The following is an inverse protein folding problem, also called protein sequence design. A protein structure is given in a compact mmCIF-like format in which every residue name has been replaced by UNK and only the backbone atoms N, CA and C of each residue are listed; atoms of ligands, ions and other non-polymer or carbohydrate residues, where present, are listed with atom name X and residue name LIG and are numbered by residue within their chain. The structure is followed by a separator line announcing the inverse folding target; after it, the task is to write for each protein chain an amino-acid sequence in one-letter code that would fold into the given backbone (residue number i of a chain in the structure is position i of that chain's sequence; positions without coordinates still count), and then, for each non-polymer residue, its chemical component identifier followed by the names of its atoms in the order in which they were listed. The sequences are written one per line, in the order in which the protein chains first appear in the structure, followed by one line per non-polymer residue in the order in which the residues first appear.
data_IF_045117352803
#
_entry.id   IF_045117352803
#
_cell.length_a   1.000
_cell.length_b   1.000
_cell.length_c   1.000
_cell.angle_alpha   90.00
_cell.angle_beta   90.00
_cell.angle_gamma   90.00
#
_symmetry.space_group_name_H-M   'P 1'
#
loop_
_entity.id
_entity.type
_entity.pdbx_description
1 polymer ?
#
# COMPACT_ATOMS: atom_id res chain seq x y z
N UNK A 1 -8.66 25.21 12.32
CA UNK A 1 -9.13 23.81 13.01
C UNK A 1 -7.97 22.84 12.16
N UNK A 2 -7.71 21.99 13.60
CA UNK A 2 -6.14 21.29 13.27
C UNK A 2 -6.82 19.58 13.19
N UNK A 3 -6.30 19.07 12.11
CA UNK A 3 -7.25 17.67 11.99
C UNK A 3 -5.90 16.93 11.66
N UNK A 4 -5.46 15.75 12.16
CA UNK A 4 -4.57 14.65 11.55
C UNK A 4 -5.39 14.15 10.25
N UNK A 5 -4.66 13.38 9.40
CA UNK A 5 -5.06 12.86 8.21
C UNK A 5 -4.22 11.57 8.26
N UNK A 6 -4.72 10.54 8.66
CA UNK A 6 -3.95 8.98 8.50
C UNK A 6 -4.85 8.16 7.58
N UNK A 7 -4.34 7.05 6.83
CA UNK A 7 -4.94 6.35 5.65
C UNK A 7 -3.85 4.71 5.57
N UNK A 8 -4.40 3.72 4.75
CA UNK A 8 -4.23 2.59 4.31
C UNK A 8 -3.26 1.92 5.78
N UNK A 9 -4.10 1.56 7.02
CA UNK A 9 -3.47 1.27 8.13
C UNK A 9 -2.98 -0.40 7.51
N UNK A 10 -3.88 -0.85 7.45
CA UNK A 10 -3.94 -2.39 6.23
C UNK A 10 -3.85 -3.39 7.54
N UNK A 11 -4.09 -3.27 9.11
CA UNK A 11 -4.04 -3.83 10.09
C UNK A 11 -4.09 -5.38 9.71
N UNK A 12 -3.17 -6.28 10.30
CA UNK A 12 -3.48 -7.48 9.94
C UNK A 12 -2.59 -7.87 8.73
N UNK A 13 -2.23 -7.02 7.82
CA UNK A 13 -0.98 -7.08 6.64
C UNK A 13 -0.09 -8.24 6.85
N UNK A 14 0.44 -8.97 5.94
CA UNK A 14 1.55 -10.22 5.94
C UNK A 14 2.32 -9.71 4.88
N UNK A 15 3.64 -9.17 4.88
CA UNK A 15 4.76 -9.12 3.87
C UNK A 15 5.50 -10.12 3.28
N UNK A 16 5.87 -11.06 2.29
CA UNK A 16 6.45 -12.32 2.38
C UNK A 16 6.07 -12.88 3.58
N UNK A 17 5.16 -13.47 4.19
CA UNK A 17 5.04 -14.44 4.84
C UNK A 17 5.19 -13.53 6.36
N UNK A 18 5.90 -12.52 6.47
CA UNK A 18 6.32 -12.12 7.79
C UNK A 18 4.93 -11.42 8.70
N UNK A 19 4.24 -11.41 9.63
CA UNK A 19 3.38 -10.72 9.98
C UNK A 19 3.69 -8.94 10.46
N UNK A 20 3.11 -8.27 10.49
CA UNK A 20 3.44 -6.76 10.49
C UNK A 20 2.48 -6.05 11.94
N UNK A 21 2.18 -7.19 12.17
CA UNK A 21 0.95 -6.39 13.69
C UNK A 21 2.17 -5.73 14.63
N UNK A 22 2.98 -6.56 15.28
CA UNK A 22 4.05 -5.68 16.21
C UNK A 22 4.50 -4.59 15.71
N UNK A 23 4.90 -4.20 14.35
CA UNK A 23 5.05 -2.94 13.57
C UNK A 23 3.91 -1.94 13.95
N UNK A 24 2.69 -2.71 13.04
CA UNK A 24 1.70 -1.66 13.05
C UNK A 24 1.38 -1.21 14.54
N UNK A 25 1.52 -2.44 15.96
CA UNK A 25 1.15 -1.99 16.87
C UNK A 25 2.31 -0.77 17.43
N UNK A 26 3.58 -1.00 17.46
CA UNK A 26 4.70 -0.15 17.41
C UNK A 26 4.37 1.75 16.99
N UNK A 27 3.57 1.54 15.39
CA UNK A 27 3.28 2.52 14.73
C UNK A 27 2.28 3.49 15.34
N UNK A 28 1.31 2.99 15.75
CA UNK A 28 0.42 3.37 16.37
C UNK A 28 0.91 3.64 17.54
N UNK A 29 0.74 3.53 18.11
CA UNK A 29 1.75 4.08 19.55
C UNK A 29 2.81 5.52 19.46
N UNK A 30 3.09 5.33 18.22
CA UNK A 30 4.43 6.44 17.85
C UNK A 30 3.17 7.60 17.11
N UNK A 31 1.96 7.43 16.33
CA UNK A 31 1.26 8.41 15.84
C UNK A 31 0.25 8.76 17.59
N UNK A 32 0.14 7.92 18.53
CA UNK A 32 -0.29 8.68 19.20
C UNK A 32 0.13 9.37 20.23
N UNK A 33 1.38 9.33 20.20
CA UNK A 33 2.32 9.92 20.74
C UNK A 33 2.25 11.49 20.32
N UNK A 34 2.24 11.16 18.76
CA UNK A 34 2.40 12.65 17.79
C UNK A 34 0.71 13.27 18.36
N UNK A 35 -0.36 12.43 18.26
CA UNK A 35 -1.32 13.16 18.48
C UNK A 35 -1.11 13.89 20.00
N UNK A 36 -0.69 13.50 20.75
CA UNK A 36 -0.51 13.86 22.55
C UNK A 36 -0.17 15.33 22.30
N UNK A 37 1.05 15.49 21.22
CA UNK A 37 1.89 16.69 21.00
C UNK A 37 1.39 17.36 20.15
N UNK A 38 0.56 17.11 19.30
CA UNK A 38 0.05 17.95 18.26
C UNK A 38 -1.68 18.72 18.74
N UNK A 39 -1.75 18.25 19.33
CA UNK A 39 -3.44 18.51 20.58
C UNK A 39 -4.44 18.74 18.87
N UNK A 40 -4.75 18.08 18.12
CA UNK A 40 -5.35 18.14 17.42
C UNK A 40 -7.36 17.98 17.60
N UNK A 41 -7.92 19.01 16.66
CA UNK A 41 -9.23 18.69 17.14
C UNK A 41 -10.22 17.62 15.89
N UNK A 42 -9.34 17.00 15.78
CA UNK A 42 -10.15 15.73 14.65
C UNK A 42 -9.15 14.82 14.19
N UNK A 43 -9.25 13.65 13.85
CA UNK A 43 -8.42 12.74 13.16
C UNK A 43 -9.59 12.24 11.90
N UNK A 44 -8.56 12.48 10.89
CA UNK A 44 -9.33 11.78 9.46
C UNK A 44 -8.62 10.39 9.18
N UNK A 45 -9.45 9.22 8.84
CA UNK A 45 -8.69 8.02 8.71
C UNK A 45 -9.20 7.67 7.01
N UNK A 46 -8.88 7.63 6.25
CA UNK A 46 -9.24 7.80 4.78
C UNK A 46 -8.96 6.40 4.28
N UNK A 47 -9.82 5.15 4.98
CA UNK A 47 -9.67 4.02 3.96
C UNK A 47 -8.73 3.20 4.89
N UNK A 48 -8.84 1.37 4.19
CA UNK A 48 -8.01 0.80 4.32
C UNK A 48 -7.96 0.40 5.75
N UNK A 49 -8.70 0.79 6.62
CA UNK A 49 -8.57 0.13 8.19
C UNK A 49 -7.68 -1.34 7.94
N UNK A 50 -8.80 -1.94 7.83
CA UNK A 50 -7.70 -3.77 7.48
C UNK A 50 -7.01 -4.25 6.55
N UNK A 51 -6.36 -4.92 6.33
CA UNK A 51 -5.32 -5.59 5.10
C UNK A 51 -6.85 -6.47 4.31
N UNK A 52 -7.86 -6.98 5.20
CA UNK A 52 -8.69 -8.20 4.12
C UNK A 52 -9.89 -7.28 4.53
N UNK A 53 -11.45 -8.14 3.82
CA UNK A 53 -12.62 -7.65 4.50
C UNK A 53 -12.33 -8.41 5.50
N UNK A 54 -12.27 -9.82 5.68
CA UNK A 54 -12.42 -10.44 7.05
C UNK A 54 -11.23 -10.07 7.73
N UNK A 55 -11.05 -9.52 8.79
CA UNK A 55 -10.04 -9.17 9.61
C UNK A 55 -9.09 -10.35 10.24
N UNK A 56 -8.44 -10.82 10.79
CA UNK A 56 -8.00 -11.18 11.61
C UNK A 56 -8.13 -11.12 13.34
N UNK A 57 -8.49 -11.55 14.21
CA UNK A 57 -8.84 -11.29 15.86
C UNK A 57 -7.61 -10.13 16.09
N UNK A 58 -6.43 -10.52 15.76
CA UNK A 58 -5.69 -9.88 16.20
C UNK A 58 -5.52 -7.93 15.45
N UNK A 59 -5.74 -8.24 14.29
CA UNK A 59 -6.15 -6.92 13.87
C UNK A 59 -7.05 -6.06 14.78
N UNK A 60 -8.19 -7.13 14.51
CA UNK A 60 -10.04 -6.14 15.41
C UNK A 60 -9.34 -5.60 16.81
N UNK A 61 -8.59 -6.52 17.51
CA UNK A 61 -8.30 -6.01 18.89
C UNK A 61 -7.18 -4.99 19.04
N UNK A 62 -6.25 -4.83 17.60
CA UNK A 62 -5.53 -3.45 17.66
C UNK A 62 -6.22 -2.46 17.19
N UNK A 63 -7.20 -2.43 16.35
CA UNK A 63 -7.94 -1.37 15.85
C UNK A 63 -8.59 -0.97 16.62
N UNK A 64 -9.61 -1.69 17.84
CA UNK A 64 -10.61 -1.49 18.98
C UNK A 64 -9.70 -0.89 19.91
N UNK A 65 -8.23 -1.27 20.40
CA UNK A 65 -7.51 -0.88 21.09
C UNK A 65 -6.85 0.74 20.68
N UNK A 66 -6.59 1.05 19.68
CA UNK A 66 -6.44 2.36 19.06
C UNK A 66 -7.86 3.22 18.76
N UNK A 67 -9.31 2.86 18.47
CA UNK A 67 -10.06 3.68 18.96
C UNK A 67 -10.41 3.97 20.18
N UNK A 68 -9.92 3.42 20.82
CA UNK A 68 -10.61 2.92 22.62
C UNK A 68 -9.34 4.13 23.43
N UNK A 69 -8.26 4.04 22.70
CA UNK A 69 -7.21 5.18 22.99
C UNK A 69 -7.78 6.39 22.68
N UNK A 70 -7.98 7.08 21.49
CA UNK A 70 -8.41 8.10 20.58
C UNK A 70 -10.47 8.45 21.44
N UNK A 71 -10.96 8.02 21.75
CA UNK A 71 -11.96 8.22 22.47
C UNK A 71 -11.86 8.73 23.94
N UNK A 72 -10.94 7.80 24.36
CA UNK A 72 -10.22 8.56 25.99
C UNK A 72 -9.72 9.66 25.77
N UNK A 73 -9.31 10.32 24.39
CA UNK A 73 -8.99 11.59 24.30
C UNK A 73 -10.07 12.44 24.20
N UNK A 74 -11.22 12.00 24.05
CA UNK A 74 -12.02 12.72 23.88
C UNK A 74 -11.83 13.56 22.48
N UNK A 75 -11.36 12.63 21.51
CA UNK A 75 -10.75 13.15 20.03
C UNK A 75 -11.80 12.95 19.15
N UNK A 76 -12.24 13.71 18.15
CA UNK A 76 -13.30 13.05 17.50
C UNK A 76 -12.27 12.39 16.15
N UNK A 77 -12.65 11.30 15.92
CA UNK A 77 -12.30 10.04 14.36
C UNK A 77 -13.53 10.03 13.41
N UNK A 78 -13.11 10.36 12.22
CA UNK A 78 -13.78 10.41 10.95
C UNK A 78 -13.41 9.23 10.12
N UNK A 79 -13.89 8.56 9.89
CA UNK A 79 -13.23 6.88 9.08
C UNK A 79 -14.16 6.55 8.31
N UNK A 80 -13.47 6.03 7.30
CA UNK A 80 -14.04 5.22 6.23
C UNK A 80 -13.84 4.08 5.85
N UNK A 81 -14.14 3.29 5.04
CA UNK A 81 -13.81 2.02 4.45
C UNK A 81 -13.41 2.15 3.30
N UNK A 82 -11.94 1.32 3.15
CA UNK A 82 -11.99 1.41 1.83
C UNK A 82 -11.88 0.24 1.13
N UNK A 83 -10.83 0.06 -0.28
CA UNK A 83 -11.31 -1.42 -0.86
C UNK A 83 -10.91 -2.42 -0.46
N UNK A 84 -10.30 -2.20 0.22
CA UNK A 84 -9.82 -4.18 0.90
C UNK A 84 -10.62 -4.06 2.23
N UNK A 85 -11.46 -3.26 2.62
CA UNK A 85 -12.85 -3.44 3.78
C UNK A 85 -13.97 -3.57 3.37
N UNK A 86 -14.51 -4.48 4.23
CA UNK A 86 -16.28 -4.56 4.25
C UNK A 86 -16.48 -3.80 4.79
N UNK A 87 -17.22 -2.72 3.50
CA UNK A 87 -17.84 -1.71 4.08
C UNK A 87 -19.37 -1.71 5.12
N UNK A 88 -20.06 -3.01 5.34
CA UNK A 88 -20.71 -3.21 6.34
C UNK A 88 -20.42 -3.65 7.90
N UNK A 89 -19.01 -4.22 7.89
CA UNK A 89 -18.54 -4.80 9.04
C UNK A 89 -17.48 -3.03 9.36
N UNK A 90 -17.19 -2.44 8.90
CA UNK A 90 -16.79 -0.59 8.82
C UNK A 90 -18.02 -0.11 9.69
N UNK A 91 -18.92 0.27 8.93
CA UNK A 91 -20.44 0.43 9.29
C UNK A 91 -20.95 -0.29 10.70
N UNK A 92 -20.53 -1.61 11.30
CA UNK A 92 -21.13 -1.80 12.34
C UNK A 92 -20.89 -1.55 13.41
N UNK A 93 -22.27 -0.75 14.58
CA UNK A 93 -22.03 -0.68 15.45
C UNK A 93 -21.40 1.09 15.40
N UNK A 94 -21.64 1.93 13.52
CA UNK A 94 -20.91 3.27 13.87
C UNK A 94 -21.89 4.17 14.63
N UNK A 95 -23.19 3.60 14.96
CA UNK A 95 -24.51 4.85 15.90
C UNK A 95 -24.03 4.41 17.33
N UNK A 96 -23.84 3.43 18.00
CA UNK A 96 -23.18 3.34 19.08
C UNK A 96 -21.97 4.18 19.26
N UNK A 97 -20.70 3.58 17.96
CA UNK A 97 -19.35 4.63 18.74
C UNK A 97 -19.50 6.18 18.13
N UNK A 98 -20.56 6.36 17.26
CA UNK A 98 -20.41 8.26 17.32
C UNK A 98 -20.98 9.09 18.51
N UNK A 99 -21.81 8.35 19.64
CA UNK A 99 -21.90 9.09 20.76
C UNK A 99 -20.88 8.89 21.45
N UNK A 100 -19.05 7.94 21.20
CA UNK A 100 -18.11 8.27 22.27
C UNK A 100 -17.22 8.97 20.90
N UNK A 101 -17.34 9.63 19.34
CA UNK A 101 -16.76 10.65 19.16
C UNK A 101 -16.18 9.99 17.64
N UNK A 102 -16.44 8.60 17.98
CA UNK A 102 -16.05 7.85 17.09
C UNK A 102 -17.37 7.25 15.70
N UNK A 103 -16.98 8.54 14.59
CA UNK A 103 -18.02 8.61 13.40
C UNK A 103 -17.17 7.41 12.31
N UNK A 104 -17.95 6.20 12.22
CA UNK A 104 -17.60 5.46 10.90
C UNK A 104 -18.19 6.17 9.72
N UNK A 105 -18.27 5.89 8.53
CA UNK A 105 -18.92 5.79 7.27
C UNK A 105 -19.71 4.51 7.49
N UNK A 106 -21.38 5.31 7.31
CA UNK A 106 -22.20 4.02 6.98
C UNK A 106 -21.52 3.34 5.47
N UNK A 107 -22.55 2.58 5.11
CA UNK A 107 -22.53 1.73 3.99
C UNK A 107 -23.14 2.53 3.03
N UNK A 108 -22.27 2.91 1.44
CA UNK A 108 -23.23 4.18 0.50
C UNK A 108 -24.75 3.43 0.03
N UNK A 109 -25.37 4.55 0.71
CA UNK A 109 -26.91 4.08 0.03
C UNK A 109 -27.33 5.19 -0.61
N UNK A 110 -26.79 6.13 -1.51
CA UNK A 110 -27.25 7.42 -2.24
C UNK A 110 -26.90 8.57 -1.71
N UNK A 111 -26.25 8.47 -0.30
CA UNK A 111 -25.87 9.75 0.81
C UNK A 111 -25.11 9.53 1.15
N UNK A 112 -24.06 10.51 1.95
CA UNK A 112 -22.71 10.47 2.66
C UNK A 112 -23.19 10.90 3.59
N UNK A 113 -22.51 10.69 5.12
CA UNK A 113 -22.58 11.17 6.42
C UNK A 113 -21.49 12.41 6.36
N UNK A 114 -21.95 13.45 7.07
CA UNK A 114 -21.81 14.88 7.14
C UNK A 114 -21.33 15.22 8.37
N UNK A 115 -20.73 15.98 8.97
CA UNK A 115 -20.27 16.40 10.48
C UNK A 115 -19.97 17.65 10.40
N UNK A 116 -20.41 18.69 11.37
CA UNK A 116 -19.96 19.66 11.63
C UNK A 116 -19.36 19.91 12.91
N UNK A 117 -17.97 20.33 12.90
CA UNK A 117 -16.87 20.95 13.64
C UNK A 117 -17.15 23.22 13.84
N UNK A 118 -16.62 23.26 15.15
CA UNK A 118 -16.62 24.67 15.07
C UNK A 118 -15.65 25.29 15.64
N UNK A 119 -14.93 26.28 14.89
CA UNK A 119 -13.79 26.93 15.16
C UNK A 119 -13.96 28.42 15.44
N UNK A 120 -12.51 28.96 15.89
CA UNK A 120 -12.80 30.91 15.61
C UNK A 120 -12.93 31.19 14.05
N UNK A 121 -12.90 30.63 12.97
CA UNK A 121 -12.84 30.92 11.71
C UNK A 121 -14.68 30.10 11.66
N UNK A 122 -15.26 29.64 12.34
CA UNK A 122 -16.75 28.96 12.17
C UNK A 122 -16.86 27.57 11.91
N UNK A 123 -17.79 27.24 11.08
CA UNK A 123 -17.95 25.75 10.27
C UNK A 123 -16.98 25.19 9.80
N UNK A 124 -16.23 23.68 9.89
CA UNK A 124 -15.83 23.21 8.94
C UNK A 124 -16.84 22.00 9.00
N UNK A 125 -17.39 21.33 7.79
CA UNK A 125 -18.02 20.25 7.49
C UNK A 125 -16.94 19.31 6.92
N UNK A 126 -17.41 18.10 7.83
CA UNK A 126 -16.21 16.78 7.29
C UNK A 126 -17.54 15.93 6.46
N UNK A 127 -17.10 15.83 5.51
CA UNK A 127 -17.79 14.99 4.60
C UNK A 127 -17.20 13.33 4.54
N UNK A 128 -17.93 12.07 4.92
CA UNK A 128 -17.38 10.76 4.36
C UNK A 128 -17.94 9.70 3.72
N UNK A 129 -16.82 9.91 2.39
CA UNK A 129 -17.49 9.13 1.26
C UNK A 129 -15.90 7.90 1.03
N UNK A 130 -16.79 6.70 1.54
CA UNK A 130 -16.42 5.98 1.59
C UNK A 130 -15.87 5.15 0.01
N UNK A 131 -15.05 3.88 -0.17
CA UNK A 131 -14.57 3.73 -1.17
C UNK A 131 -16.15 2.94 -1.79
N UNK A 132 -16.29 3.49 -3.29
CA UNK A 132 -17.20 2.94 -4.00
C UNK A 132 -17.35 2.46 -5.23
N UNK A 133 -17.96 1.36 -5.20
CA UNK A 133 -17.60 1.30 -6.92
C UNK A 133 -18.91 1.55 -7.77
N UNK A 134 -19.26 1.89 -9.12
CA UNK A 134 -19.98 2.01 -10.19
C UNK A 134 -21.38 1.08 -9.86
N UNK A 135 -21.35 0.01 -9.69
CA UNK A 135 -22.24 -0.83 -9.44
C UNK A 135 -23.06 -0.31 -8.04
N UNK A 136 -22.36 -0.53 -6.88
CA UNK A 136 -23.09 0.03 -5.68
C UNK A 136 -23.99 2.12 -6.30
N UNK A 137 -23.30 2.63 -6.73
CA UNK A 137 -23.60 3.94 -7.01
C UNK A 137 -25.07 3.89 -7.86
N UNK A 138 -25.19 2.74 -8.77
CA UNK A 138 -26.42 2.37 -9.59
C UNK A 138 -27.00 1.99 -8.98
N UNK A 139 -26.41 0.73 -7.84
CA UNK A 139 -27.85 0.61 -7.10
C UNK A 139 -28.76 1.69 -6.18
N UNK A 140 -27.44 1.81 -5.25
CA UNK A 140 -28.17 3.16 -4.38
C UNK A 140 -28.90 4.14 -5.17
N UNK A 141 -28.43 4.68 -6.70
CA UNK A 141 -29.72 5.59 -7.45
C UNK A 141 -30.51 5.17 -8.02
N UNK A 142 -30.88 3.62 -7.92
CA UNK A 142 -31.46 3.09 -8.58
C UNK A 142 -32.96 3.55 -9.65
N UNK A 143 -34.01 4.71 -8.76
CA UNK A 143 -34.54 5.74 -9.09
C UNK A 143 -34.69 6.85 -9.84
N UNK A 144 -33.36 7.11 -10.21
CA UNK A 144 -33.28 8.05 -10.89
C UNK A 144 -32.70 7.63 -12.29
N UNK A 145 -33.03 8.36 -13.30
CA UNK A 145 -32.82 8.27 -14.94
C UNK A 145 -31.15 8.00 -14.71
N UNK A 146 -30.49 8.73 -14.71
CA UNK A 146 -29.36 8.68 -14.63
C UNK A 146 -28.40 8.28 -14.23
N UNK A 147 -28.78 7.01 -13.45
CA UNK A 147 -28.36 6.28 -12.51
C UNK A 147 -27.76 4.96 -13.52
N UNK A 148 -28.77 4.66 -14.88
CA UNK A 148 -28.35 3.41 -15.73
C UNK A 148 -27.03 3.91 -16.54
N UNK A 149 -26.37 5.32 -16.38
CA UNK A 149 -25.55 6.21 -17.50
C UNK A 149 -23.90 5.60 -16.48
N UNK A 150 -24.06 4.92 -15.13
CA UNK A 150 -22.81 5.26 -14.04
C UNK A 150 -22.09 3.87 -14.23
N UNK A 151 -20.92 3.88 -15.06
CA UNK A 151 -20.32 2.90 -15.61
C UNK A 151 -18.99 2.85 -15.56
N UNK A 152 -18.50 3.89 -15.27
CA UNK A 152 -17.13 4.06 -14.40
C UNK A 152 -16.67 4.22 -12.87
N UNK A 153 -16.06 4.43 -12.95
CA UNK A 153 -15.50 4.97 -11.20
C UNK A 153 -15.41 6.22 -11.23
N UNK A 154 -15.33 7.43 -12.26
CA UNK A 154 -15.05 8.65 -12.42
C UNK A 154 -16.77 9.25 -12.11
N UNK A 155 -17.70 8.29 -13.37
CA UNK A 155 -19.22 8.76 -13.33
C UNK A 155 -19.97 8.14 -12.13
N UNK A 156 -19.35 7.72 -11.07
CA UNK A 156 -19.97 7.24 -9.99
C UNK A 156 -19.44 8.02 -8.46
N UNK A 157 -18.27 8.48 -8.58
CA UNK A 157 -17.73 9.54 -7.38
C UNK A 157 -17.86 11.09 -7.71
N UNK A 158 -18.51 11.44 -9.31
CA UNK A 158 -19.10 12.49 -9.68
C UNK A 158 -21.02 12.60 -8.82
N UNK A 159 -21.67 11.47 -9.62
CA UNK A 159 -22.39 11.13 -9.04
C UNK A 159 -23.10 11.34 -7.39
N UNK A 160 -22.07 10.59 -6.80
CA UNK A 160 -21.80 10.41 -5.61
C UNK A 160 -21.49 12.26 -4.72
N UNK A 161 -20.71 12.72 -5.16
CA UNK A 161 -20.24 14.43 -4.86
C UNK A 161 -21.47 15.20 -5.24
N UNK A 162 -22.47 15.28 -6.37
CA UNK A 162 -23.20 16.13 -6.99
C UNK A 162 -24.53 15.65 -6.03
N UNK A 163 -24.09 15.16 -5.34
CA UNK A 163 -25.55 14.20 -3.93
C UNK A 163 -25.09 14.68 -3.09
N UNK A 164 -23.86 15.47 -2.26
CA UNK A 164 -23.85 15.87 -1.49
C UNK A 164 -24.22 17.34 -1.39
N UNK A 165 -24.75 17.32 0.30
CA UNK A 165 -24.97 18.98 0.49
C UNK A 165 -24.37 19.99 1.02
N UNK A 166 -23.40 20.19 -0.22
CA UNK A 166 -21.85 21.15 0.20
C UNK A 166 -22.55 22.31 0.18
N UNK A 167 -22.30 23.01 1.64
CA UNK A 167 -22.41 24.67 1.87
C UNK A 167 -20.81 25.29 1.18
N UNK A 168 -21.50 26.10 -0.27
CA UNK A 168 -20.18 26.80 -0.81
C UNK A 168 -19.41 27.94 0.23
N UNK A 169 -20.43 28.31 0.81
CA UNK A 169 -19.89 29.48 1.90
C UNK A 169 -19.08 28.69 3.15
N UNK A 170 -19.22 27.85 3.00
CA UNK A 170 -18.27 27.60 4.60
C UNK A 170 -17.29 26.23 3.90
N UNK A 171 -16.35 25.77 5.21
CA UNK A 171 -14.74 25.24 4.74
C UNK A 171 -15.45 23.73 5.13
N UNK A 172 -15.32 23.17 3.80
CA UNK A 172 -15.71 21.25 3.46
C UNK A 172 -14.45 20.72 3.45
N UNK A 173 -14.23 19.58 4.09
CA UNK A 173 -13.35 18.35 4.03
C UNK A 173 -14.16 16.86 3.30
N UNK A 174 -13.39 16.95 2.85
CA UNK A 174 -13.90 15.44 2.01
C UNK A 174 -13.13 14.30 2.81
N UNK A 175 -13.62 12.66 2.91
CA UNK A 175 -12.53 12.06 3.26
C UNK A 175 -13.20 10.83 2.65
N UNK A 176 -11.98 10.96 1.17
CA UNK A 176 -12.01 10.00 0.70
C UNK A 176 -11.11 8.62 -0.02
N UNK A 177 -11.49 7.59 -0.61
CA UNK A 177 -10.48 6.69 -0.63
C UNK A 177 -10.84 6.03 -2.36
N UNK A 178 -9.74 6.74 -3.27
CA UNK A 178 -9.89 6.58 -4.76
C UNK A 178 -8.97 6.99 -4.99
N UNK A 179 -8.47 6.41 -6.40
CA UNK A 179 -7.32 6.42 -7.18
C UNK A 179 -7.11 7.49 -8.26
N UNK A 180 -6.88 8.88 -7.82
CA UNK A 180 -6.66 9.61 -8.61
C UNK A 180 -6.08 10.00 -9.94
N UNK A 181 -6.12 10.35 -11.00
CA UNK A 181 -5.63 10.54 -12.17
C UNK A 181 -4.26 11.95 -11.94
N UNK A 182 -3.10 11.53 -12.25
CA UNK A 182 -1.90 11.95 -11.81
C UNK A 182 -0.83 11.27 -10.64
N UNK A 183 -1.65 10.20 -9.56
CA UNK A 183 -0.70 9.73 -8.30
C UNK A 183 -0.02 8.50 -9.20
N UNK A 184 1.10 8.70 -7.98
CA UNK A 184 2.01 8.03 -8.23
C UNK A 184 1.90 6.62 -7.45
N UNK A 185 1.81 5.34 -7.79
CA UNK A 185 1.39 3.88 -7.11
C UNK A 185 2.86 3.58 -7.10
N UNK A 186 3.06 2.61 -5.89
CA UNK A 186 4.34 1.23 -5.64
C UNK A 186 3.44 0.23 -6.21
N UNK A 187 4.08 -1.05 -5.84
CA UNK A 187 3.93 -2.85 -6.01
C UNK A 187 3.03 -3.30 -4.97
N UNK A 188 2.44 -2.16 -4.04
CA UNK A 188 1.82 -2.89 -2.75
C UNK A 188 0.29 -2.33 -2.39
N UNK A 189 -0.39 -1.60 -3.90
CA UNK A 189 -1.40 -0.68 -3.94
C UNK A 189 -2.35 -2.29 -5.42
N UNK A 190 -3.57 -2.48 -4.80
CA UNK A 190 -3.82 -2.89 -5.93
C UNK A 190 -4.54 -2.35 -7.05
N UNK A 191 -4.10 -1.84 -8.27
CA UNK A 191 -4.49 -1.35 -9.15
C UNK A 191 -5.30 -2.02 -10.11
N UNK A 192 -6.33 -1.72 -10.82
CA UNK A 192 -7.01 -2.55 -12.04
C UNK A 192 -6.17 -1.91 -13.34
N UNK A 193 -5.80 -3.36 -14.26
CA UNK A 193 -5.11 -2.92 -15.38
C UNK A 193 -6.06 -1.85 -16.57
N UNK A 194 -5.26 -0.98 -16.66
CA UNK A 194 -5.46 -0.09 -17.47
C UNK A 194 -6.22 1.24 -17.17
N UNK A 195 -6.10 1.19 -15.93
CA UNK A 195 -6.40 2.77 -15.48
C UNK A 195 -8.05 3.05 -14.97
N UNK A 196 -8.81 1.83 -15.62
CA UNK A 196 -10.16 1.90 -15.60
C UNK A 196 -11.01 2.57 -14.12
N UNK A 197 -10.25 2.68 -12.90
CA UNK A 197 -10.53 2.50 -11.52
C UNK A 197 -9.94 4.26 -11.47
N UNK A 198 -9.30 5.47 -12.17
CA UNK A 198 -8.76 6.48 -12.08
C UNK A 198 -9.74 7.20 -12.26
N UNK A 199 -9.64 8.65 -11.35
CA UNK A 199 -10.93 9.45 -11.09
C UNK A 199 -10.37 11.03 -11.29
N UNK A 200 -10.72 11.56 -11.63
CA UNK A 200 -10.16 13.38 -11.94
C UNK A 200 -10.54 13.92 -10.96
N UNK A 201 -9.46 14.65 -10.57
CA UNK A 201 -9.35 15.71 -9.60
C UNK A 201 -10.55 17.08 -9.26
N UNK A 202 -10.62 17.14 -10.71
CA UNK A 202 -11.72 18.19 -10.61
C UNK A 202 -12.87 17.95 -9.94
N UNK A 203 -13.27 16.98 -9.65
CA UNK A 203 -14.67 16.53 -9.02
C UNK A 203 -14.74 17.03 -7.54
N UNK A 204 -13.46 17.53 -6.75
CA UNK A 204 -13.27 17.32 -5.51
C UNK A 204 -12.83 19.20 -5.43
N UNK A 205 -13.21 19.63 -6.56
CA UNK A 205 -12.79 21.24 -6.56
C UNK A 205 -14.34 22.44 -5.77
N UNK A 206 -15.18 21.62 -4.79
CA UNK A 206 -16.02 22.22 -3.74
C UNK A 206 -15.26 22.34 -2.53
N UNK A 207 -14.30 21.28 -2.00
CA UNK A 207 -14.09 21.54 -0.97
C UNK A 207 -12.08 21.98 -0.83
N UNK A 208 -12.51 22.34 0.65
CA UNK A 208 -11.14 23.27 0.88
C UNK A 208 -9.83 21.90 1.29
N UNK A 209 -10.34 20.88 1.63
CA UNK A 209 -8.98 20.02 2.10
C UNK A 209 -9.94 18.09 1.49
N UNK A 210 -8.94 17.98 0.73
CA UNK A 210 -9.80 16.26 0.26
C UNK A 210 -8.52 15.27 0.86
N UNK A 211 -8.79 14.56 1.73
CA UNK A 211 -8.08 13.77 3.22
C UNK A 211 -8.21 12.60 1.78
N UNK A 212 -7.52 11.86 1.00
CA UNK A 212 -7.24 10.44 0.36
C UNK A 212 -6.56 9.90 1.22
N UNK A 213 -6.96 8.44 0.66
CA UNK A 213 -6.62 7.17 1.07
C UNK A 213 -6.22 5.83 -0.15
N UNK A 214 -5.81 4.90 -0.36
CA UNK A 214 -5.81 4.32 -1.47
C UNK A 214 -4.03 4.33 -2.20
N UNK A 215 -3.48 5.33 -2.20
CA UNK A 215 -2.34 5.46 -2.62
C UNK A 215 -1.31 5.44 -1.59
N UNK A 216 -0.28 4.75 -1.22
CA UNK A 216 0.84 4.18 -0.10
C UNK A 216 1.68 5.51 0.03
N UNK A 217 2.53 5.74 -1.24
CA UNK A 217 2.98 7.17 -1.47
C UNK A 217 2.30 8.56 -0.51
N UNK A 218 3.10 9.31 0.25
CA UNK A 218 2.88 10.89 0.37
C UNK A 218 2.80 11.53 -0.75
N UNK A 219 1.72 12.53 -1.34
CA UNK A 219 1.64 12.94 -2.49
C UNK A 219 0.41 13.37 -2.39
N UNK A 220 0.44 14.88 -3.35
CA UNK A 220 -0.27 16.10 -3.65
C UNK A 220 -0.68 15.64 -4.89
N UNK A 221 -2.06 15.33 -5.40
CA UNK A 221 -2.74 15.64 -6.87
C UNK A 221 -3.20 16.81 -7.29
N UNK A 222 -2.78 17.19 -8.27
CA UNK A 222 -3.02 18.47 -8.75
C UNK A 222 -2.91 20.13 -7.89
N UNK A 223 -3.54 19.66 -7.03
CA UNK A 223 -3.27 20.79 -5.38
C UNK A 223 -2.77 20.44 -4.30
N UNK A 224 -2.40 21.37 -3.72
CA UNK A 224 -1.54 21.04 -1.95
C UNK A 224 -3.01 20.39 -1.46
N UNK A 225 -4.34 20.84 -1.78
CA UNK A 225 -5.66 20.86 -0.88
C UNK A 225 -6.24 19.28 -1.28
N UNK A 226 -5.66 18.26 -2.46
CA UNK A 226 -6.19 17.22 -2.57
C UNK A 226 -4.69 16.32 -2.24
N UNK A 227 -5.04 15.12 -1.34
CA UNK A 227 -3.86 14.66 -1.22
C UNK A 227 -3.97 13.47 -0.30
N UNK A 228 -3.03 12.43 -0.56
CA UNK A 228 -2.38 10.97 -0.07
C UNK A 228 -1.35 11.25 1.01
N UNK A 229 -1.96 10.65 2.23
CA UNK A 229 -1.08 10.66 3.14
C UNK A 229 -0.15 9.58 3.31
N UNK A 230 -0.47 8.62 2.68
CA UNK A 230 0.30 7.19 2.58
C UNK A 230 0.11 6.18 4.20
N UNK A 231 0.37 5.13 3.83
CA UNK A 231 0.71 4.43 4.89
C UNK A 231 1.72 4.57 6.02
N UNK A 232 1.43 4.06 7.07
CA UNK A 232 2.27 4.54 8.30
C UNK A 232 3.23 3.69 8.17
N UNK A 233 3.49 2.68 7.68
CA UNK A 233 4.62 1.56 7.32
C UNK A 233 5.36 1.56 6.05
N UNK A 234 6.03 0.77 5.56
CA UNK A 234 6.33 0.30 3.96
C UNK A 234 5.73 -1.14 4.33
N UNK A 235 4.73 -1.39 3.23
CA UNK A 235 4.31 -2.82 3.30
C UNK A 235 4.95 -3.45 1.89
N UNK A 236 6.00 -2.33 1.08
CA UNK A 236 6.28 -3.54 0.18
C UNK A 236 8.23 -2.75 -0.33
N UNK A 237 9.40 -3.46 -0.82
CA UNK A 237 10.27 -2.75 -0.97
C UNK A 237 10.19 -2.04 -1.91
N UNK A 238 9.62 -2.06 -3.26
CA UNK A 238 9.18 -0.54 -3.81
C UNK A 238 9.20 0.49 -2.84
N UNK A 239 8.72 0.70 -1.91
CA UNK A 239 8.88 1.56 -0.37
C UNK A 239 10.04 1.86 0.23
N UNK A 240 10.75 1.19 0.24
CA UNK A 240 12.29 1.19 0.69
C UNK A 240 12.58 2.70 0.64
N UNK A 241 12.93 3.31 -0.56
CA UNK A 241 13.47 4.77 -0.81
C UNK A 241 12.45 6.15 0.37
N UNK A 242 11.42 5.48 0.55
CA UNK A 242 10.33 6.54 1.19
C UNK A 242 10.29 7.12 2.68
N UNK A 243 10.16 7.89 2.66
CA UNK A 243 9.81 8.16 4.60
C UNK A 243 8.35 8.31 4.57
N UNK A 244 7.69 7.35 5.71
CA UNK A 244 6.75 7.62 5.92
C UNK A 244 6.34 8.96 7.17
N UNK A 245 4.78 9.28 7.20
CA UNK A 245 4.59 10.52 7.97
C UNK A 245 3.24 10.73 8.39
N UNK A 246 3.08 11.27 9.62
CA UNK A 246 1.72 11.82 9.66
C UNK A 246 1.55 12.77 8.95
N UNK A 247 0.21 13.30 8.26
CA UNK A 247 -0.17 14.66 7.79
C UNK A 247 -0.88 15.09 8.84
N UNK A 248 -0.27 16.49 9.18
CA UNK A 248 -1.22 17.53 9.86
C UNK A 248 -1.72 18.62 8.78
N UNK A 249 -3.12 18.68 8.87
CA UNK A 249 -3.99 19.78 8.30
C UNK A 249 -4.48 20.70 8.90
N UNK A 250 -4.05 22.55 8.75
CA UNK A 250 -4.36 22.86 9.48
C UNK A 250 -5.31 23.83 9.07
N UNK A 251 -6.57 23.99 9.26
CA UNK A 251 -7.69 24.69 8.16
C UNK A 251 -7.44 25.86 8.89
N UNK A 252 -7.62 27.42 8.21
CA UNK A 252 -7.18 28.87 8.45
C UNK A 252 -9.04 29.11 8.35
N UNK A 253 -8.35 30.54 7.69
CA UNK A 253 -10.24 30.97 6.71
C UNK A 253 -10.52 30.08 5.84
N UNK A 254 -11.96 30.45 5.30
CA UNK A 254 -12.26 29.73 3.83
C UNK A 254 -10.90 29.80 3.13
N UNK A 255 -10.69 28.73 2.20
CA UNK A 255 -9.70 28.57 1.17
C UNK A 255 -8.45 28.59 1.28
N UNK A 256 -8.10 29.15 2.66
CA UNK A 256 -6.30 28.86 3.59
C UNK A 256 -6.43 27.82 4.19
N UNK A 257 -5.09 26.88 4.05
CA UNK A 257 -4.62 25.81 5.25
C UNK A 257 -2.99 25.67 4.66
N UNK A 258 -3.24 24.82 5.66
CA UNK A 258 -1.17 24.63 5.85
C UNK A 258 -1.29 23.23 6.30
N UNK A 259 -0.39 22.36 5.60
CA UNK A 259 -0.13 21.32 5.60
C UNK A 259 1.29 21.13 6.24
N UNK A 260 1.61 19.92 6.81
CA UNK A 260 2.86 19.65 7.46
C UNK A 260 2.99 18.33 7.63
N UNK A 261 4.63 17.70 7.35
CA UNK A 261 4.34 16.08 7.54
C UNK A 261 5.20 15.88 9.05
N UNK A 262 4.48 14.75 9.74
CA UNK A 262 5.92 14.83 11.04
C UNK A 262 6.44 13.04 10.12
N UNK A 263 7.52 12.99 10.17
CA UNK A 263 8.05 11.91 9.96
C UNK A 263 8.29 10.65 11.36
N UNK A 264 7.17 9.73 10.75
CA UNK A 264 7.29 8.39 11.31
C UNK A 264 8.81 7.52 11.56
N UNK A 265 8.80 6.95 12.59
CA UNK A 265 9.81 5.86 12.63
C UNK A 265 9.73 4.48 13.10
N UNK A 266 9.32 3.98 12.07
CA UNK A 266 9.42 2.29 12.33
C UNK A 266 10.06 1.41 13.11
N UNK A 267 9.42 0.26 13.68
CA UNK A 267 10.46 -0.21 14.83
C UNK A 267 11.54 -1.13 13.63
N UNK A 268 11.00 -1.82 12.82
CA UNK A 268 11.77 -1.71 11.40
C UNK A 268 11.31 -1.22 10.50
N UNK A 269 12.91 -0.95 9.78
CA UNK A 269 12.67 -0.75 8.38
C UNK A 269 12.88 -1.82 7.37
N UNK A 270 12.18 -1.24 6.28
CA UNK A 270 12.45 -1.91 4.79
C UNK A 270 13.49 -1.60 4.24
N UNK A 271 14.42 -2.16 4.37
CA UNK A 271 15.93 -2.11 3.18
C UNK A 271 16.05 -3.09 1.96
N UNK A 272 16.44 -2.28 0.81
CA UNK A 272 17.37 -3.13 -0.46
C UNK A 272 18.43 -3.70 -0.11
N UNK A 273 19.64 -4.69 -0.11
CA UNK A 273 21.05 -4.83 -0.32
C UNK A 273 20.96 -5.50 -1.34
N UNK A 274 22.23 -4.86 -2.08
CA UNK A 274 23.09 -5.36 -3.58
C UNK A 274 24.43 -5.46 -2.86
N UNK A 275 24.63 -6.62 -3.44
CA UNK A 275 26.47 -6.53 -3.34
C UNK A 275 26.61 -8.59 -3.08
N UNK A 276 27.54 -8.87 -3.24
CA UNK A 276 28.15 -10.39 -3.15
C UNK A 276 27.95 -10.86 -1.87
N UNK A 277 28.03 -12.38 -1.93
CA UNK A 277 27.74 -12.77 -0.78
C UNK A 277 28.44 -12.27 0.55
N UNK A 278 30.17 -12.54 0.49
CA UNK A 278 31.52 -11.61 0.60
C UNK A 278 31.45 -10.68 1.18
N UNK A 279 30.75 -9.38 0.76
CA UNK A 279 30.37 -8.10 0.76
C UNK A 279 29.12 -8.14 1.73
N UNK A 280 28.00 -8.48 1.33
CA UNK A 280 27.13 -8.41 2.43
C UNK A 280 27.04 -8.99 4.09
N UNK A 281 27.39 -10.30 3.83
CA UNK A 281 28.06 -10.66 5.23
C UNK A 281 29.48 -10.54 5.91
N UNK A 282 30.27 -9.17 5.02
CA UNK A 282 31.53 -8.68 5.63
C UNK A 282 30.89 -7.66 6.89
N UNK A 283 31.28 -7.54 8.54
CA UNK A 283 31.75 -6.99 9.31
C UNK A 283 31.14 -5.66 9.23
N UNK A 284 31.90 -5.17 8.44
CA UNK A 284 31.89 -3.88 7.89
C UNK A 284 30.79 -2.99 7.57
N UNK A 285 29.75 -4.07 6.77
CA UNK A 285 28.54 -3.66 6.19
C UNK A 285 26.83 -3.63 6.49
N UNK A 286 27.28 -4.50 8.25
CA UNK A 286 26.12 -4.66 9.30
C UNK A 286 26.17 -4.08 10.49
N UNK A 287 27.80 -4.05 10.70
CA UNK A 287 27.66 -3.83 12.36
C UNK A 287 27.21 -2.56 12.96
N UNK A 288 26.61 -1.14 11.48
CA UNK A 288 26.57 -0.48 12.11
C UNK A 288 24.70 0.19 11.97
N UNK A 289 24.53 -0.77 11.59
CA UNK A 289 23.03 -0.76 11.01
C UNK A 289 22.09 -1.73 11.95
N UNK A 290 21.18 -1.65 12.11
CA UNK A 290 20.18 -2.55 12.44
C UNK A 290 19.63 -3.45 11.50
N UNK A 291 20.15 -4.82 12.03
CA UNK A 291 19.98 -6.31 11.52
C UNK A 291 18.90 -6.78 11.34
N UNK A 292 17.70 -6.02 12.50
CA UNK A 292 16.48 -6.57 12.75
C UNK A 292 15.51 -6.02 11.53
N UNK A 293 15.81 -5.25 10.68
CA UNK A 293 15.15 -4.27 9.63
C UNK A 293 14.83 -5.90 8.65
N UNK A 294 13.71 -5.42 7.87
CA UNK A 294 13.32 -6.36 7.09
C UNK A 294 14.05 -6.02 5.83
N UNK A 295 14.93 -6.83 5.18
CA UNK A 295 15.42 -6.57 4.11
C UNK A 295 15.55 -7.86 2.96
N UNK A 296 15.40 -7.01 1.64
CA UNK A 296 15.52 -8.04 0.45
C UNK A 296 17.23 -7.89 -0.19
N UNK A 297 17.43 -9.16 0.10
CA UNK A 297 19.29 -8.83 -0.47
C UNK A 297 18.88 -9.62 -1.97
N UNK A 298 19.66 -8.84 -2.87
CA UNK A 298 19.95 -9.26 -4.04
C UNK A 298 21.93 -9.52 -4.01
N UNK A 299 22.24 -10.87 -4.62
CA UNK A 299 23.34 -11.17 -4.39
C UNK A 299 24.03 -11.11 -6.00
N UNK A 300 24.88 -10.75 -6.54
CA UNK A 300 25.62 -10.26 -7.79
C UNK A 300 26.87 -11.46 -7.82
N UNK A 301 26.90 -12.56 -6.75
CA UNK A 301 27.48 -13.62 -7.37
C UNK A 301 27.37 -14.44 -8.78
N UNK A 302 27.88 -14.92 -9.11
CA UNK A 302 27.38 -15.64 -10.47
C UNK A 302 27.43 -17.10 -10.33
N UNK A 303 27.39 -17.77 -9.23
CA UNK A 303 27.31 -18.79 -8.82
C UNK A 303 25.80 -18.92 -7.35
N UNK A 304 25.07 -19.83 -7.49
CA UNK A 304 24.01 -19.35 -6.29
C UNK A 304 24.75 -20.20 -4.74
N UNK A 305 24.44 -19.53 -4.05
CA UNK A 305 24.90 -19.75 -2.80
C UNK A 305 24.19 -20.54 -2.00
N UNK A 306 24.63 -21.84 -1.89
CA UNK A 306 24.28 -23.14 -1.23
C UNK A 306 23.91 -22.45 0.65
N UNK A 307 22.30 -22.77 0.43
CA UNK A 307 21.70 -22.33 1.29
C UNK A 307 22.00 -21.07 1.91
N UNK A 308 21.79 -20.36 1.04
CA UNK A 308 22.02 -18.80 1.26
C UNK A 308 21.05 -17.84 1.73
N UNK A 309 19.62 -18.39 1.71
CA UNK A 309 18.46 -17.81 2.53
C UNK A 309 18.98 -18.11 4.18
N UNK A 310 19.48 -19.54 4.47
CA UNK A 310 19.44 -19.63 5.75
C UNK A 310 21.10 -19.33 5.94
N UNK A 311 22.33 -18.93 5.39
CA UNK A 311 22.90 -18.41 6.42
C UNK A 311 23.15 -17.08 6.50
N UNK A 312 22.54 -16.39 5.33
CA UNK A 312 22.20 -14.47 5.70
C UNK A 312 21.35 -14.49 6.51
N UNK A 313 20.20 -15.12 6.90
CA UNK A 313 19.50 -15.11 8.04
C UNK A 313 20.30 -15.20 9.50
N UNK A 314 21.13 -15.47 9.53
CA UNK A 314 21.90 -15.43 10.55
C UNK A 314 22.47 -14.27 11.00
N UNK A 315 22.57 -13.58 10.30
CA UNK A 315 22.89 -11.84 10.29
C UNK A 315 21.81 -11.07 9.62
N UNK A 316 20.81 -11.41 9.00
CA UNK A 316 19.63 -10.59 9.12
C UNK A 316 18.33 -11.36 9.31
N UNK A 317 17.93 -11.46 10.64
CA UNK A 317 16.91 -12.63 10.80
C UNK A 317 15.66 -12.36 10.11
N UNK A 318 15.29 -11.03 9.99
CA UNK A 318 14.33 -10.97 8.94
C UNK A 318 14.10 -10.30 7.52
N UNK A 319 15.20 -11.32 6.66
CA UNK A 319 15.38 -11.42 5.68
C UNK A 319 14.13 -12.12 4.85
N UNK A 320 13.46 -11.23 4.11
CA UNK A 320 12.07 -11.48 3.57
C UNK A 320 12.29 -12.17 1.99
N UNK A 321 13.45 -12.03 1.30
CA UNK A 321 13.67 -11.69 -0.41
C UNK A 321 15.02 -12.30 -0.30
N UNK A 322 15.50 -13.29 -1.35
CA UNK A 322 17.00 -13.57 -1.38
C UNK A 322 15.94 -13.67 -3.00
N UNK A 323 17.32 -12.72 -4.20
CA UNK A 323 17.14 -12.63 -5.64
C UNK A 323 18.80 -12.70 -6.01
N UNK A 324 19.35 -13.22 -6.97
CA UNK A 324 20.31 -13.37 -8.25
C UNK A 324 20.00 -12.19 -9.00
N UNK A 325 21.52 -10.85 -9.42
CA UNK A 325 21.77 -10.40 -10.12
C UNK A 325 22.87 -10.97 -11.04
N UNK A 326 22.74 -11.75 -11.50
CA UNK A 326 24.01 -12.89 -12.21
C UNK A 326 23.55 -12.55 -13.77
N UNK A 327 24.41 -13.09 -14.50
CA UNK A 327 24.55 -13.18 -15.67
C UNK A 327 23.25 -14.37 -16.47
N UNK A 328 22.93 -15.48 -15.47
CA UNK A 328 22.11 -16.39 -15.49
C UNK A 328 20.59 -15.63 -15.81
N UNK A 329 20.24 -14.32 -14.36
CA UNK A 329 19.01 -14.10 -14.33
C UNK A 329 19.03 -12.86 -15.49
N UNK A 330 20.16 -12.15 -15.99
CA UNK A 330 20.14 -11.25 -16.95
C UNK A 330 19.47 -11.80 -18.44
N UNK A 331 20.16 -12.96 -18.51
CA UNK A 331 19.88 -13.47 -20.26
C UNK A 331 18.34 -14.36 -20.24
N UNK A 332 18.06 -14.77 -19.11
CA UNK A 332 16.62 -15.16 -19.01
C UNK A 332 15.86 -13.93 -18.98
N UNK A 333 16.11 -12.73 -18.87
CA UNK A 333 15.29 -11.55 -18.97
C UNK A 333 14.88 -11.20 -20.89
N UNK A 334 16.30 -11.50 -21.41
CA UNK A 334 16.56 -11.15 -22.61
C UNK A 334 15.39 -12.13 -23.72
N UNK A 335 15.49 -12.87 -23.02
CA UNK A 335 14.59 -13.94 -24.36
C UNK A 335 13.17 -14.04 -24.27
N UNK A 336 12.84 -12.48 -24.99
CA UNK A 336 11.79 -12.37 -25.06
C UNK A 336 11.24 -12.12 -26.70
N UNK A 337 11.74 -12.72 -28.12
CA UNK A 337 12.53 -11.74 -29.12
C UNK A 337 12.44 -13.42 -29.81
N UNK A 338 11.12 -13.50 -30.83
CA UNK A 338 11.33 -14.96 -31.69
C UNK A 338 12.79 -14.38 -32.89
N UNK A 339 13.68 -15.65 -32.33
CA UNK A 339 14.77 -16.24 -33.43
C UNK A 339 14.10 -17.28 -33.28
N UNK A 340 14.72 -17.81 -34.84
CA UNK A 340 14.54 -18.59 -36.14
C UNK A 340 15.40 -19.37 -35.31
N UNK A 341 14.56 -20.89 -35.32
CA UNK A 341 14.68 -21.89 -34.22
C UNK A 341 16.16 -23.15 -35.77
N UNK A 342 17.32 -22.74 -35.51
CA UNK A 342 17.82 -23.60 -36.07
C UNK A 342 18.27 -25.37 -35.60
N UNK A 343 17.92 -26.19 -36.11
CA UNK A 343 17.64 -27.12 -35.10
C UNK A 343 19.12 -27.76 -35.18
N UNK A 344 19.35 -27.70 -33.70
CA UNK A 344 20.42 -27.89 -32.65
C UNK A 344 20.10 -29.40 -32.47
N UNK A 345 21.25 -30.31 -32.45
CA UNK A 345 21.23 -31.81 -31.79
C UNK A 345 21.34 -31.14 -30.11
N UNK A 346 20.67 -32.22 -29.68
CA UNK A 346 19.71 -33.10 -28.26
C UNK A 346 21.32 -32.49 -27.29
N UNK A 347 22.49 -33.07 -27.66
CA UNK A 347 23.45 -32.20 -27.02
C UNK A 347 23.60 -30.82 -27.20
N UNK A 348 23.19 -29.83 -28.10
CA UNK A 348 23.58 -28.59 -28.22
C UNK A 348 22.84 -28.11 -27.58
N UNK A 349 21.25 -28.78 -27.30
CA UNK A 349 20.34 -28.33 -26.36
C UNK A 349 20.35 -28.38 -25.22
N UNK A 350 21.27 -29.57 -24.74
CA UNK A 350 21.50 -30.04 -23.29
C UNK A 350 22.53 -29.04 -22.50
N UNK A 351 24.13 -28.59 -23.75
CA UNK A 351 24.73 -28.01 -23.22
C UNK A 351 24.35 -25.91 -22.70
N UNK A 352 23.41 -25.69 -23.71
CA UNK A 352 23.48 -24.52 -23.63
C UNK A 352 22.27 -24.42 -22.06
N UNK A 353 21.43 -25.74 -22.34
CA UNK A 353 20.57 -25.65 -20.89
C UNK A 353 21.38 -25.67 -19.56
N UNK A 354 22.25 -26.33 -19.61
CA UNK A 354 23.51 -26.72 -18.62
C UNK A 354 24.34 -25.11 -18.48
N UNK A 355 24.50 -24.68 -19.57
CA UNK A 355 25.18 -23.64 -19.41
C UNK A 355 24.04 -22.47 -18.87
N UNK A 356 22.91 -21.92 -19.12
CA UNK A 356 22.25 -21.40 -18.75
C UNK A 356 21.57 -21.55 -17.58
N UNK A 357 21.50 -22.68 -16.55
CA UNK A 357 21.57 -22.92 -15.22
C UNK A 357 22.96 -22.58 -14.36
N UNK A 358 23.91 -22.66 -14.90
CA UNK A 358 25.70 -22.99 -14.29
C UNK A 358 26.38 -21.73 -14.32
N UNK A 359 25.60 -21.15 -15.01
CA UNK A 359 26.46 -19.39 -15.57
C UNK A 359 27.81 -20.10 -16.17
N UNK A 360 28.38 -21.45 -16.83
CA UNK A 360 29.51 -21.64 -17.24
C UNK A 360 29.26 -23.15 -17.90
N UNK A 361 30.10 -22.83 -19.03
CA UNK A 361 29.82 -24.29 -20.18
C UNK A 361 30.30 -25.06 -19.36
N UNK A 362 29.95 -26.58 -20.32
CA UNK A 362 29.85 -27.53 -19.31
C UNK A 362 31.83 -28.13 -19.81
N UNK A 363 32.62 -28.91 -18.55
CA UNK A 363 33.42 -28.99 -18.62
C UNK A 363 33.75 -30.33 -19.60
N UNK A 364 34.87 -30.72 -20.43
CA UNK A 364 35.21 -32.15 -21.25
C UNK A 364 34.44 -33.35 -20.27
N UNK A 365 35.01 -33.71 -19.31
CA UNK A 365 34.18 -34.35 -18.07
C UNK A 365 32.64 -34.87 -18.74
N UNK A 366 32.20 -33.96 -17.81
CA UNK A 366 30.22 -33.33 -18.25
C UNK A 366 29.91 -33.69 -19.58
N UNK A 367 30.87 -32.89 -20.16
CA UNK A 367 30.25 -32.86 -21.97
C UNK A 367 30.04 -34.48 -22.32
N UNK A 368 31.39 -35.13 -22.40
CA UNK A 368 31.10 -36.35 -22.90
C UNK A 368 30.47 -37.17 -22.14
N UNK A 369 30.31 -37.14 -20.54
CA UNK A 369 29.33 -37.84 -19.91
C UNK A 369 27.61 -37.94 -20.66
N UNK A 370 27.70 -36.71 -20.75
CA UNK A 370 25.97 -35.95 -21.32
C UNK A 370 25.87 -36.41 -22.63
N UNK A 371 26.94 -36.34 -23.36
CA UNK A 371 26.55 -36.58 -24.72
C UNK A 371 26.61 -38.94 -24.92
N UNK A 372 27.40 -39.37 -23.94
CA UNK A 372 27.21 -41.04 -23.55
C UNK A 372 25.80 -41.51 -23.28
N UNK A 373 25.37 -40.57 -22.33
CA UNK A 373 24.29 -40.85 -21.87
C UNK A 373 22.66 -40.60 -22.38
N UNK A 374 22.99 -39.45 -23.34
CA UNK A 374 21.92 -39.16 -24.82
C UNK A 374 21.51 -40.11 -25.68
N UNK A 375 23.05 -40.81 -26.15
CA UNK A 375 23.20 -41.79 -26.89
C UNK A 375 22.66 -42.95 -26.12
N UNK A 376 22.83 -43.75 -24.93
CA UNK A 376 22.03 -44.73 -24.54
C UNK A 376 20.49 -44.75 -24.06
N UNK A 377 20.17 -43.33 -24.00
CA UNK A 377 18.52 -43.17 -23.83
C UNK A 377 18.12 -43.28 -25.60
N UNK A 378 19.13 -42.67 -26.59
CA UNK A 378 18.14 -42.96 -28.29
C UNK A 378 18.23 -44.44 -28.57
N UNK A 379 19.42 -44.72 -28.04
CA UNK A 379 19.79 -46.13 -28.31
C UNK A 379 18.23 -47.38 -27.88
N UNK A 380 17.88 -47.17 -27.00
CA UNK A 380 16.85 -47.62 -26.09
C UNK A 380 15.42 -47.34 -26.31
N UNK A 381 15.15 -46.47 -26.95
CA UNK A 381 13.96 -45.67 -27.74
C UNK A 381 14.28 -46.41 -29.80
N UNK A 382 14.59 -47.04 -29.57
CA UNK A 382 15.05 -47.65 -31.20
C UNK A 382 14.47 -49.13 -31.17
#
# INVERSE_FOLDING_TARGET
MKLIHLSDLHLGKRVNEFSMIEDQKYILDEILRIIDKEEPDGILLAGDLYDRPVPSAEAVQLFDSFLTRLAKRKLPVYAIGGNHDSAERIAFGAHIMSSSGICMSPVYDGKTAKYCLMDSYGEVWIHLLPFIRPSVVRHALSGEESAEEIRTYQEAVQAAVEHMEIEKDKRNVLVAHQFAVGAVSCDSEEITVGGIDQIEVSVFSDFDYVALGHIHSPQNVGSPKIRYCGTPLKYSFSESGQQKFVTVVELLEKGNLEVREIPLKPLRDMRKLKGTYMEITSLSNYQDTNTEDYVQITLTDEEDIVDGMQKLRTIYPNLMRLEYDNRRTRENQEITGTEAVKKKSELEYFEEFFELQNNQPMNEEQRKFSEDLIRKILEVNL
#
